data_IF_387045184312
#
_entry.id   IF_387045184312
#
_cell.length_a   1.000
_cell.length_b   1.000
_cell.length_c   1.000
_cell.angle_alpha   90.00
_cell.angle_beta   90.00
_cell.angle_gamma   90.00
#
_symmetry.space_group_name_H-M   'P 1'
#
loop_
_entity.id
_entity.type
_entity.pdbx_description
1 polymer ?
#
# COMPACT_ATOMS: atom_id res chain seq x y z
N UNK A 1 -39.89 -8.62 13.26
CA UNK A 1 -39.13 -9.47 11.98
C UNK A 1 -38.12 -8.06 11.89
N UNK A 2 -38.47 -6.85 11.34
CA UNK A 2 -37.41 -5.93 10.77
C UNK A 2 -36.10 -5.99 11.84
N UNK A 3 -35.92 -6.21 13.36
CA UNK A 3 -34.99 -6.21 13.95
C UNK A 3 -33.98 -7.56 13.69
N UNK A 4 -34.45 -8.52 14.16
CA UNK A 4 -33.63 -9.96 13.19
C UNK A 4 -32.79 -10.01 12.16
N UNK A 5 -33.68 -9.49 10.98
CA UNK A 5 -33.55 -9.11 9.45
C UNK A 5 -31.78 -8.45 9.55
N UNK A 6 -31.72 -7.43 10.48
CA UNK A 6 -30.66 -5.85 10.39
C UNK A 6 -29.69 -6.43 11.39
N UNK A 7 -29.86 -7.55 12.32
CA UNK A 7 -28.72 -8.19 13.33
C UNK A 7 -27.95 -9.07 11.90
N UNK A 8 -28.61 -9.86 11.20
CA UNK A 8 -27.91 -10.60 10.17
C UNK A 8 -26.80 -10.44 9.24
N UNK A 9 -28.08 -9.11 8.86
CA UNK A 9 -26.94 -8.51 7.56
C UNK A 9 -25.48 -7.67 8.55
N UNK A 10 -25.84 -7.19 9.13
CA UNK A 10 -24.65 -6.96 10.32
C UNK A 10 -23.47 -7.96 10.64
N UNK A 11 -23.99 -9.17 10.52
CA UNK A 11 -22.96 -10.35 11.36
C UNK A 11 -22.84 -10.63 10.02
N UNK A 12 -23.05 -10.62 8.52
CA UNK A 12 -22.57 -11.21 7.41
C UNK A 12 -21.42 -10.42 6.98
N UNK A 13 -21.86 -8.86 7.46
CA UNK A 13 -20.78 -7.78 6.52
C UNK A 13 -19.29 -8.09 7.34
N UNK A 14 -19.27 -8.30 8.56
CA UNK A 14 -18.24 -8.82 9.35
C UNK A 14 -17.05 -9.58 9.06
N UNK A 15 -18.05 -10.77 8.84
CA UNK A 15 -17.81 -12.06 7.95
C UNK A 15 -16.41 -11.98 6.46
N UNK A 16 -17.29 -11.08 5.72
CA UNK A 16 -16.52 -10.26 4.52
C UNK A 16 -15.21 -9.69 4.89
N UNK A 17 -14.93 -8.99 5.64
CA UNK A 17 -13.91 -8.01 5.92
C UNK A 17 -12.58 -8.68 6.60
N UNK A 18 -13.08 -9.81 7.56
CA UNK A 18 -12.03 -10.99 8.04
C UNK A 18 -11.46 -11.84 6.96
N UNK A 19 -12.53 -12.07 5.83
CA UNK A 19 -11.76 -13.32 5.36
C UNK A 19 -10.65 -11.99 4.32
N UNK A 20 -11.32 -10.94 3.62
CA UNK A 20 -10.49 -10.06 2.97
C UNK A 20 -9.33 -10.46 3.21
N UNK A 21 -9.04 -9.55 4.52
CA UNK A 21 -7.49 -9.50 5.00
C UNK A 21 -7.06 -10.53 5.26
N UNK A 22 -7.28 -11.83 5.33
CA UNK A 22 -6.90 -12.88 5.34
C UNK A 22 -5.95 -13.18 4.23
N UNK A 23 -6.66 -13.70 3.06
CA UNK A 23 -6.48 -13.37 1.33
C UNK A 23 -5.35 -12.25 1.31
N UNK A 24 -5.69 -11.31 1.48
CA UNK A 24 -4.57 -9.92 1.03
C UNK A 24 -3.16 -10.51 2.16
N UNK A 25 -2.97 -10.39 3.54
CA UNK A 25 -2.20 -11.43 4.38
C UNK A 25 -1.13 -12.30 3.33
N UNK A 26 -2.06 -13.81 2.99
CA UNK A 26 -1.56 -14.75 2.65
C UNK A 26 -0.77 -14.25 0.85
N UNK A 27 -1.65 -13.23 0.72
CA UNK A 27 -1.02 -12.86 -0.98
C UNK A 27 0.17 -11.88 -0.55
N UNK A 28 0.35 -11.38 0.61
CA UNK A 28 1.49 -10.53 1.00
C UNK A 28 2.79 -11.41 1.16
N UNK A 29 2.32 -12.54 1.80
CA UNK A 29 3.57 -13.76 2.35
C UNK A 29 3.88 -14.27 0.77
N UNK A 30 3.18 -14.07 0.25
CA UNK A 30 3.79 -15.42 -1.15
C UNK A 30 4.24 -14.40 -2.38
N UNK A 31 4.18 -12.42 -1.94
CA UNK A 31 4.68 -12.44 -3.30
C UNK A 31 5.30 -10.88 -3.13
N UNK A 32 5.33 -10.57 -1.72
CA UNK A 32 5.75 -9.38 -1.12
C UNK A 32 6.97 -10.01 0.01
N UNK A 33 6.72 -10.62 0.73
CA UNK A 33 7.36 -10.84 2.01
C UNK A 33 8.53 -11.19 1.86
N UNK A 34 9.19 -11.98 0.93
CA UNK A 34 10.33 -12.30 0.35
C UNK A 34 11.49 -11.20 -0.05
N UNK A 35 11.18 -9.99 -0.05
CA UNK A 35 11.61 -8.85 -0.35
C UNK A 35 11.54 -7.63 0.75
N UNK A 36 10.54 -7.26 1.11
CA UNK A 36 9.92 -6.35 2.00
C UNK A 36 9.70 -7.09 3.58
N UNK A 37 10.17 -8.31 3.95
CA UNK A 37 10.00 -8.99 4.76
C UNK A 37 8.61 -9.04 6.06
N UNK A 38 8.43 -9.99 6.80
CA UNK A 38 7.10 -9.92 7.53
C UNK A 38 6.32 -8.81 8.37
N UNK A 39 7.07 -8.13 8.32
CA UNK A 39 6.59 -6.70 8.93
C UNK A 39 6.93 -5.83 8.07
N UNK A 40 7.20 -6.36 6.71
CA UNK A 40 7.31 -4.44 6.00
C UNK A 40 8.54 -4.05 5.94
N UNK A 41 9.30 -4.39 6.93
CA UNK A 41 10.95 -3.22 7.65
C UNK A 41 11.55 -3.76 6.54
N UNK A 42 12.07 -4.03 5.39
CA UNK A 42 12.72 -3.88 4.11
C UNK A 42 14.05 -4.15 4.22
N UNK A 43 14.74 -3.92 3.33
CA UNK A 43 16.22 -4.35 3.55
C UNK A 43 17.24 -3.42 2.91
N UNK A 44 18.17 -2.74 3.97
CA UNK A 44 18.63 -1.34 4.05
C UNK A 44 19.78 -1.10 2.74
N UNK A 45 19.50 -0.08 1.98
CA UNK A 45 20.30 -0.23 0.61
C UNK A 45 20.22 -1.45 -0.05
N UNK A 46 18.59 -1.78 -0.20
CA UNK A 46 18.14 -2.99 -1.25
C UNK A 46 16.58 -2.73 -0.84
N UNK A 47 16.31 -2.83 -0.36
CA UNK A 47 14.66 -3.17 -0.66
C UNK A 47 14.09 -1.85 0.25
N UNK A 48 12.99 -1.07 0.25
CA UNK A 48 12.72 0.16 0.99
C UNK A 48 11.57 -0.35 1.59
N UNK A 49 11.52 0.51 2.64
CA UNK A 49 10.35 -0.29 3.65
C UNK A 49 9.08 0.21 3.51
N UNK A 50 8.00 -0.73 4.01
CA UNK A 50 6.57 -0.06 4.11
C UNK A 50 6.29 0.39 5.42
N UNK A 51 6.52 -0.71 6.33
CA UNK A 51 6.54 -0.33 8.09
C UNK A 51 6.72 1.44 7.94
N UNK A 52 5.59 2.05 8.47
CA UNK A 52 5.87 3.44 8.97
C UNK A 52 5.90 4.29 8.04
N UNK A 53 5.96 4.13 6.80
CA UNK A 53 6.52 4.60 5.80
C UNK A 53 5.54 4.40 4.41
N UNK A 54 5.24 3.90 4.50
CA UNK A 54 4.47 3.70 2.70
C UNK A 54 3.10 4.46 2.14
N UNK A 55 2.49 5.02 3.71
CA UNK A 55 1.53 5.48 3.98
C UNK A 55 1.73 6.68 3.02
N UNK A 56 2.84 7.40 3.54
CA UNK A 56 3.44 9.13 2.87
C UNK A 56 2.80 9.05 1.39
N UNK A 57 3.33 8.20 0.90
CA UNK A 57 3.42 8.06 -0.89
C UNK A 57 1.66 8.60 -1.15
N UNK A 58 0.76 8.01 -0.44
CA UNK A 58 -0.84 8.69 -0.66
C UNK A 58 -1.21 9.66 0.08
N UNK A 59 -0.14 10.93 0.13
CA UNK A 59 -0.44 12.15 0.14
C UNK A 59 -0.08 12.73 -0.62
N UNK A 60 -0.05 12.37 -2.11
CA UNK A 60 0.28 12.70 -3.47
C UNK A 60 -1.02 11.83 -4.37
N UNK A 61 -1.08 12.29 -5.53
CA UNK A 61 -1.64 11.36 -6.70
C UNK A 61 -0.38 10.69 -7.23
N UNK A 62 0.66 11.66 -7.14
CA UNK A 62 2.10 10.36 -8.27
C UNK A 62 2.49 9.73 -7.03
N UNK A 63 2.52 9.63 -5.75
CA UNK A 63 2.86 8.67 -4.85
C UNK A 63 1.52 7.62 -5.09
N UNK A 64 0.22 8.12 -4.98
CA UNK A 64 0.05 6.75 -5.40
C UNK A 64 -0.48 5.52 -6.55
N UNK A 65 0.13 6.65 -7.52
CA UNK A 65 0.37 5.98 -9.04
C UNK A 65 1.28 5.19 -8.65
N UNK A 66 2.97 5.50 -8.18
CA UNK A 66 3.91 5.18 -8.00
C UNK A 66 3.88 3.81 -7.31
N UNK A 67 3.24 3.69 -6.47
CA UNK A 67 2.86 2.31 -5.36
C UNK A 67 2.45 1.31 -6.61
N UNK A 68 1.64 1.93 -7.15
CA UNK A 68 0.55 0.62 -8.08
C UNK A 68 1.63 0.87 -9.25
N UNK A 69 2.53 1.00 -9.70
CA UNK A 69 3.29 0.61 -10.97
C UNK A 69 4.93 0.66 -10.38
N UNK A 70 5.07 0.13 -8.91
CA UNK A 70 6.47 -0.28 -9.42
C UNK A 70 6.41 -1.67 -9.58
N UNK A 71 7.04 -2.26 -10.12
CA UNK A 71 7.93 -3.60 -10.51
C UNK A 71 7.90 -4.64 -10.25
N UNK A 72 7.93 -5.03 -8.66
CA UNK A 72 7.31 -5.91 -7.85
C UNK A 72 5.76 -5.98 -7.92
N UNK A 73 4.58 -4.56 -8.27
CA UNK A 73 3.26 -4.77 -8.23
C UNK A 73 2.59 -5.43 -10.08
N UNK A 74 3.47 -4.56 -10.86
CA UNK A 74 2.78 -4.51 -12.25
C UNK A 74 3.12 -6.04 -12.75
N UNK A 75 4.27 -6.46 -12.50
CA UNK A 75 4.89 -8.01 -12.51
C UNK A 75 4.21 -8.99 -11.72
N UNK A 76 3.32 -8.16 -10.66
CA UNK A 76 2.50 -9.87 -9.58
C UNK A 76 1.87 -10.55 -10.67
N UNK A 77 1.60 -12.10 -10.48
CA UNK A 77 1.13 -12.94 -11.44
C UNK A 77 -0.42 -12.75 -10.50
N UNK A 78 -0.83 -12.14 -9.23
CA UNK A 78 -2.08 -11.74 -8.87
C UNK A 78 -3.04 -11.17 -9.97
N UNK A 79 -4.58 -11.32 -9.95
CA UNK A 79 -5.71 -10.40 -10.61
C UNK A 79 -5.90 -9.45 -9.81
N UNK A 80 -6.41 -8.34 -10.26
CA UNK A 80 -6.72 -6.67 -10.39
C UNK A 80 -7.21 -6.40 -9.17
N UNK A 81 -8.87 -7.64 -8.66
CA UNK A 81 -9.02 -7.32 -8.02
C UNK A 81 -8.08 -8.25 -5.76
N UNK A 82 -7.33 -9.17 -6.52
CA UNK A 82 -7.01 -9.59 -5.38
C UNK A 82 -5.35 -8.71 -5.02
N UNK A 83 -5.01 -8.17 -6.32
CA UNK A 83 -3.86 -6.76 -5.86
C UNK A 83 -4.48 -5.39 -5.63
N UNK A 84 -5.61 -4.99 -5.87
CA UNK A 84 -5.95 -3.98 -4.86
C UNK A 84 -6.56 -4.53 -3.35
N UNK A 85 -7.02 -5.53 -3.90
CA UNK A 85 -6.51 -6.16 -1.66
C UNK A 85 -5.72 -5.89 -0.72
N UNK A 86 -4.97 -6.44 -1.81
CA UNK A 86 -3.51 -6.25 -1.45
C UNK A 86 -2.91 -5.21 -0.46
N UNK A 87 -2.68 -4.22 -1.94
CA UNK A 87 -2.39 -2.98 -1.13
C UNK A 87 -3.07 -2.09 -0.47
N UNK A 88 -4.47 -2.18 -0.06
CA UNK A 88 -5.43 -1.84 0.68
C UNK A 88 -5.04 -2.53 2.04
N UNK A 89 -4.57 -3.28 1.95
CA UNK A 89 -4.40 -4.16 3.31
C UNK A 89 -3.17 -3.86 4.02
N UNK A 90 -1.78 -3.96 2.86
CA UNK A 90 -0.77 -3.46 2.91
C UNK A 90 -0.68 -2.13 3.91
N UNK A 91 -0.95 -0.91 3.41
CA UNK A 91 -0.77 0.49 3.77
C UNK A 91 -1.34 0.64 4.77
N UNK A 92 -2.49 -0.19 5.17
CA UNK A 92 -2.95 -0.13 6.61
C UNK A 92 -2.02 -1.07 7.73
N UNK A 93 -1.90 -2.18 7.33
CA UNK A 93 -1.05 -2.99 7.81
C UNK A 93 0.36 -2.71 8.18
N UNK A 94 0.73 -1.58 7.99
CA UNK A 94 1.92 -1.69 7.98
C UNK A 94 2.56 0.09 8.19
N UNK A 95 1.67 0.97 7.96
CA UNK A 95 1.77 2.37 7.42
C UNK A 95 -0.19 3.10 7.92
N UNK A 96 -0.53 2.59 9.02
CA UNK A 96 -1.71 3.07 9.12
C UNK A 96 -1.71 4.67 9.71
N UNK A 97 -0.67 5.30 10.46
CA UNK A 97 -0.45 6.38 10.84
C UNK A 97 0.16 7.57 10.29
N UNK A 98 0.38 7.08 8.83
CA UNK A 98 1.12 8.05 8.18
C UNK A 98 -0.28 7.75 6.80
N UNK A 99 -1.35 7.41 6.56
CA UNK A 99 -2.51 7.86 5.84
C UNK A 99 -2.84 8.80 5.73
N UNK A 100 -3.15 9.59 4.71
CA UNK A 100 -4.09 10.65 4.51
C UNK A 100 -5.28 10.74 5.28
N UNK A 101 -6.09 11.87 5.62
CA UNK A 101 -7.02 11.83 6.86
C UNK A 101 -8.46 11.39 5.38
N UNK A 102 -8.64 11.50 4.51
CA UNK A 102 -8.82 11.03 3.65
C UNK A 102 -8.39 10.13 2.50
N UNK A 103 -7.89 9.22 2.87
CA UNK A 103 -7.60 8.11 2.22
C UNK A 103 -8.58 7.16 1.63
N UNK A 104 -8.58 7.34 -0.05
CA UNK A 104 -9.29 6.13 -0.64
C UNK A 104 -8.60 5.32 -1.17
N UNK A 105 -9.20 3.71 -0.55
CA UNK A 105 -8.97 2.65 -1.10
C UNK A 105 -8.98 2.27 -3.18
N UNK A 106 -7.74 1.99 -3.41
CA UNK A 106 -7.33 1.39 -4.52
C UNK A 106 -8.38 0.36 -5.03
N UNK A 107 -8.92 0.70 -6.03
CA UNK A 107 -10.14 -0.16 -7.04
C UNK A 107 -9.41 -0.97 -8.07
N UNK A 108 -10.12 -2.24 -8.22
CA UNK A 108 -9.86 -3.20 -9.15
C UNK A 108 -9.69 -2.62 -10.58
N UNK A 109 -10.57 -2.10 -10.48
CA UNK A 109 -10.07 -0.79 -12.19
C UNK A 109 -9.04 0.38 -12.17
N UNK A 110 -8.96 0.81 -11.05
CA UNK A 110 -7.43 1.86 -10.60
C UNK A 110 -6.59 0.83 -10.97
N UNK A 111 -6.30 -0.31 -10.44
CA UNK A 111 -5.10 -1.36 -10.24
C UNK A 111 -5.02 -1.70 -11.74
N UNK A 112 -5.98 -2.19 -12.50
CA UNK A 112 -6.21 -2.37 -14.12
C UNK A 112 -5.48 -1.19 -14.89
N UNK A 113 -6.10 -0.11 -14.75
CA UNK A 113 -5.16 0.82 -15.71
C UNK A 113 -3.40 1.07 -15.05
N UNK A 114 -3.03 1.62 -14.09
CA UNK A 114 -2.06 1.65 -13.70
C UNK A 114 -0.71 1.22 -13.68
N UNK A 115 -1.09 -0.55 -13.66
CA UNK A 115 -0.32 -1.89 -13.82
C UNK A 115 0.31 -1.53 -15.48
N UNK A 116 -0.88 -1.27 -16.17
CA UNK A 116 -0.29 -1.27 -18.33
C UNK A 116 1.09 0.01 -18.32
N UNK A 117 1.25 0.58 -17.03
CA UNK A 117 2.33 2.02 -17.04
C UNK A 117 3.25 1.63 -16.27
N UNK A 118 4.03 0.36 -16.38
CA UNK A 118 5.61 0.30 -15.35
C UNK A 118 6.02 1.17 -14.99
N UNK A 119 6.70 1.90 -13.96
CA UNK A 119 7.55 2.62 -13.56
C UNK A 119 9.19 2.12 -14.42
N UNK A 120 9.48 3.09 -15.36
CA UNK A 120 10.63 2.81 -15.36
C UNK A 120 12.17 3.47 -14.86
N UNK A 121 12.14 4.62 -13.83
CA UNK A 121 12.68 4.53 -12.93
C UNK A 121 12.39 4.86 -11.79
N UNK A 122 12.03 3.54 -11.22
CA UNK A 122 11.28 3.57 -9.63
C UNK A 122 11.71 4.71 -8.55
N UNK A 123 13.47 4.14 -8.65
CA UNK A 123 14.52 5.39 -7.85
C UNK A 123 14.45 6.95 -7.91
N UNK A 124 14.47 6.99 -9.06
CA UNK A 124 14.38 8.39 -9.21
C UNK A 124 13.09 9.20 -8.65
N UNK A 125 12.02 8.49 -9.41
CA UNK A 125 10.35 8.99 -8.85
C UNK A 125 10.22 8.67 -7.48
N UNK A 126 10.64 7.51 -6.90
CA UNK A 126 10.34 7.72 -5.23
C UNK A 126 11.50 8.96 -4.60
N UNK A 127 12.41 9.32 -4.87
CA UNK A 127 12.86 10.27 -4.39
C UNK A 127 12.09 11.61 -4.24
N UNK A 128 12.30 12.13 -5.81
CA UNK A 128 11.27 13.05 -6.20
C UNK A 128 9.53 13.57 -5.91
N UNK A 129 9.00 12.09 -5.64
CA UNK A 129 8.02 12.37 -4.89
C UNK A 129 8.05 12.42 -3.31
N UNK A 130 9.23 11.65 -2.68
CA UNK A 130 8.87 11.85 -0.97
C UNK A 130 9.36 13.44 -1.08
N UNK A 131 10.61 14.21 -1.81
CA UNK A 131 10.80 15.43 -1.22
C UNK A 131 9.70 16.45 -1.86
N UNK A 132 8.51 15.98 -2.60
CA UNK A 132 7.37 17.09 -2.88
C UNK A 132 6.23 16.74 -1.59
N UNK A 133 6.21 15.53 -1.12
CA UNK A 133 5.08 15.17 0.02
C UNK A 133 5.62 16.05 1.12
N UNK A 134 6.89 15.48 1.30
CA UNK A 134 7.52 16.27 2.72
C UNK A 134 7.76 17.74 2.89
N UNK A 135 7.71 18.73 1.51
CA UNK A 135 7.12 20.19 1.84
C UNK A 135 5.62 20.40 2.65
N UNK A 136 5.03 19.59 2.81
CA UNK A 136 3.91 19.70 3.34
C UNK A 136 3.74 18.98 4.56
N UNK A 137 4.52 18.17 4.67
CA UNK A 137 4.53 17.10 5.21
C UNK A 137 5.89 17.17 6.69
N UNK A 138 6.35 17.98 7.40
CA UNK A 138 7.66 17.98 8.22
C UNK A 138 7.80 16.72 8.81
N UNK A 139 7.29 15.69 9.80
CA UNK A 139 7.55 14.64 10.06
C UNK A 139 8.30 13.91 8.78
N UNK A 140 7.61 13.79 7.11
CA UNK A 140 8.42 13.20 7.19
C UNK A 140 9.48 13.27 6.47
N UNK A 141 9.88 14.83 6.33
CA UNK A 141 11.41 15.62 6.22
C UNK A 141 12.38 14.77 6.97
N UNK A 142 11.65 14.39 8.31
CA UNK A 142 12.67 14.23 9.31
C UNK A 142 12.87 12.47 9.52
N UNK A 143 11.78 11.88 9.14
CA UNK A 143 12.02 10.53 8.65
C UNK A 143 12.67 10.08 7.59
N UNK A 144 12.90 10.76 6.67
CA UNK A 144 13.37 11.07 4.95
C UNK A 144 15.44 11.23 5.62
N UNK A 145 15.61 12.30 6.22
CA UNK A 145 16.77 12.52 6.91
C UNK A 145 17.42 11.35 7.76
N UNK A 146 16.92 10.55 8.54
CA UNK A 146 16.85 9.56 9.15
C UNK A 146 17.07 8.31 8.58
N UNK A 147 16.40 8.29 7.04
CA UNK A 147 15.86 6.88 7.17
C UNK A 147 17.02 6.04 6.01
N UNK A 148 18.19 5.32 6.59
CA UNK A 148 19.08 4.80 5.65
C UNK A 148 18.80 3.93 4.15
N UNK A 149 17.42 3.95 3.69
CA UNK A 149 16.54 3.68 3.11
C UNK A 149 16.62 4.49 1.75
N UNK A 150 17.69 5.96 2.05
CA UNK A 150 17.89 6.73 0.75
C UNK A 150 18.58 5.94 0.20
N UNK A 151 18.32 5.48 -1.12
CA UNK A 151 19.22 5.19 -2.64
C UNK A 151 20.16 6.10 -3.46
#
# INVERSE_FOLDING_TARGET
MLRGLALLILCALAFNVDAQDKRAYTNYMLHCQGCHLPQGEGALGAVPRLKNFVGYFLHSREGREFIAQVPGVTMSSLDNEELSELLNWMVRAYSEEQLPRQFMPYTSDEIEQLRKTPNPDPLGQRNSILDMVAEGLPELAEEIATDGYAY
#
